data_IF_541415689247
#
_entry.id   IF_541415689247
#
_cell.length_a   1.000
_cell.length_b   1.000
_cell.length_c   1.000
_cell.angle_alpha   90.00
_cell.angle_beta   90.00
_cell.angle_gamma   90.00
#
_symmetry.space_group_name_H-M   'P 1'
#
loop_
_entity.id
_entity.type
_entity.pdbx_description
1 polymer ?
#
# COMPACT_ATOMS: atom_id res chain seq x y z
N UNK A 1 7.07 -8.81 -3.02
CA UNK A 1 7.45 -7.83 -3.25
C UNK A 1 7.30 -6.73 -3.15
N UNK A 2 7.93 -5.69 -3.54
CA UNK A 2 7.95 -4.34 -2.75
C UNK A 2 7.04 -3.26 -3.15
N UNK A 3 5.58 -3.58 -3.33
CA UNK A 3 4.55 -2.72 -3.43
C UNK A 3 3.94 -3.10 -1.61
N UNK A 4 3.83 -4.49 -1.12
CA UNK A 4 2.95 -4.74 -0.44
C UNK A 4 3.36 -4.35 1.11
N UNK A 5 2.36 -3.30 1.45
CA UNK A 5 2.53 -2.79 3.11
C UNK A 5 1.97 -3.83 4.06
N UNK A 6 2.21 -3.94 5.15
CA UNK A 6 1.70 -4.42 6.61
C UNK A 6 0.03 -4.31 6.09
N UNK A 7 -0.55 -4.84 5.16
CA UNK A 7 -2.36 -5.15 5.36
C UNK A 7 -2.94 -6.01 4.72
N UNK A 8 -3.84 -6.97 5.49
CA UNK A 8 -4.03 -7.87 5.07
C UNK A 8 -4.90 -8.34 3.28
N UNK A 9 -5.71 -7.50 3.09
CA UNK A 9 -6.35 -7.13 1.85
C UNK A 9 -5.91 -6.26 0.90
N UNK A 10 -4.14 -5.46 0.64
CA UNK A 10 -3.81 -4.66 -0.36
C UNK A 10 -4.21 -5.31 -1.43
N UNK A 11 -5.18 -4.77 -2.67
CA UNK A 11 -5.48 -4.79 -3.93
C UNK A 11 -3.91 -4.80 -4.44
N UNK A 12 -3.77 -5.28 -5.53
CA UNK A 12 -2.58 -5.04 -6.20
C UNK A 12 -3.13 -4.14 -7.35
N UNK A 13 -1.81 -3.59 -7.61
CA UNK A 13 -1.48 -2.21 -8.03
C UNK A 13 -1.61 -2.29 -9.80
N UNK A 14 -1.74 -3.16 -10.19
CA UNK A 14 -1.53 -3.65 -11.83
C UNK A 14 -3.70 -3.36 -11.84
N UNK A 15 -4.14 -4.38 -10.73
CA UNK A 15 -5.91 -3.79 -10.99
C UNK A 15 -6.25 -2.66 -11.02
N UNK A 16 -5.95 -1.79 -10.03
CA UNK A 16 -6.43 -0.50 -9.89
C UNK A 16 -5.55 0.35 -11.42
N UNK A 17 -4.10 -0.04 -12.00
CA UNK A 17 -4.13 0.55 -13.12
C UNK A 17 -5.22 0.14 -14.26
N UNK A 18 -5.54 -0.94 -14.20
CA UNK A 18 -6.41 -0.93 -15.47
C UNK A 18 -7.58 -0.44 -15.46
N UNK A 19 -8.88 -0.12 -13.63
CA UNK A 19 -9.69 0.71 -13.63
C UNK A 19 -9.80 1.99 -14.10
N UNK A 20 -8.12 2.75 -13.41
CA UNK A 20 -8.35 3.94 -13.73
C UNK A 20 -8.13 4.40 -14.97
N UNK A 21 -7.34 4.07 -15.86
CA UNK A 21 -6.90 4.10 -17.29
C UNK A 21 -8.49 4.21 -17.96
N UNK A 22 -9.51 2.62 -17.70
CA UNK A 22 -10.92 2.92 -17.88
C UNK A 22 -11.69 3.69 -18.24
N UNK A 23 -11.69 4.15 -16.48
CA UNK A 23 -12.54 5.23 -16.04
C UNK A 23 -12.14 6.52 -15.94
N UNK A 24 -11.24 7.17 -15.87
CA UNK A 24 -10.52 8.23 -15.87
C UNK A 24 -9.67 8.90 -17.38
N UNK A 25 -9.84 10.45 -17.13
CA UNK A 25 -8.33 10.89 -17.83
C UNK A 25 -7.77 11.41 -17.35
N UNK A 26 -5.93 12.29 -17.62
CA UNK A 26 -5.37 12.79 -17.04
C UNK A 26 -5.72 13.77 -16.08
N UNK A 27 -5.64 14.40 -15.16
CA UNK A 27 -6.05 15.56 -14.62
C UNK A 27 -7.42 14.91 -13.53
N UNK A 28 -8.24 14.32 -14.50
CA UNK A 28 -9.30 13.87 -13.28
C UNK A 28 -9.14 13.48 -12.03
N UNK A 29 -9.98 13.83 -11.01
CA UNK A 29 -10.37 13.43 -9.83
C UNK A 29 -10.92 11.97 -9.34
N UNK A 30 -10.29 11.27 -8.71
CA UNK A 30 -10.72 10.17 -7.97
C UNK A 30 -10.69 9.71 -6.72
N UNK A 31 -11.89 9.97 -6.56
CA UNK A 31 -12.56 9.23 -5.06
C UNK A 31 -12.25 7.69 -4.46
N UNK A 32 -11.95 7.19 -3.21
CA UNK A 32 -11.99 5.79 -2.89
C UNK A 32 -11.91 6.45 -1.27
N UNK A 33 -13.33 5.92 -0.92
CA UNK A 33 -13.86 5.67 0.43
C UNK A 33 -13.37 5.24 1.57
N UNK A 34 -12.52 4.09 1.10
CA UNK A 34 -12.00 2.82 2.20
C UNK A 34 -10.87 2.25 1.54
N UNK A 35 -9.31 3.86 1.53
CA UNK A 35 -8.43 3.62 0.87
C UNK A 35 -7.58 2.56 1.64
N UNK A 36 -8.01 2.53 2.97
CA UNK A 36 -6.21 1.03 3.22
C UNK A 36 -5.08 1.84 3.24
N UNK A 37 -4.48 1.33 2.72
CA UNK A 37 -2.98 1.63 2.57
C UNK A 37 -2.80 2.46 1.05
N UNK A 38 -3.97 3.26 0.62
CA UNK A 38 -4.16 4.07 -0.46
C UNK A 38 -3.78 3.78 -1.78
N UNK A 39 -3.77 2.83 -1.79
CA UNK A 39 -3.13 2.09 -3.33
C UNK A 39 -3.85 2.57 -4.47
N UNK A 40 -5.12 3.26 -4.41
CA UNK A 40 -5.62 3.59 -5.38
C UNK A 40 -5.37 5.46 -5.93
N UNK A 41 -4.88 5.98 -4.89
CA UNK A 41 -4.23 7.29 -4.76
C UNK A 41 -2.74 7.20 -5.24
N UNK A 42 -2.24 6.14 -4.83
CA UNK A 42 -0.68 5.98 -5.45
C UNK A 42 -0.33 5.29 -6.87
N UNK A 43 -1.71 4.81 -7.08
CA UNK A 43 -1.55 4.68 -9.01
C UNK A 43 -2.32 5.72 -9.69
N UNK A 44 -3.34 6.46 -8.92
CA UNK A 44 -3.60 7.65 -9.54
C UNK A 44 -2.73 8.77 -10.19
N UNK A 45 -1.90 8.82 -9.04
CA UNK A 45 -0.57 10.15 -8.93
C UNK A 45 0.31 9.69 -9.82
N UNK A 46 0.75 8.47 -9.70
CA UNK A 46 1.67 7.46 -10.97
C UNK A 46 0.63 8.35 -12.37
N UNK A 47 -0.73 7.42 -12.93
CA UNK A 47 -0.86 8.02 -13.79
C UNK A 47 -1.52 9.26 -14.21
N UNK A 48 -1.03 10.42 -13.40
CA UNK A 48 -1.49 12.28 -13.52
C UNK A 48 -2.70 12.28 -13.08
N UNK A 49 -3.19 11.86 -12.55
CA UNK A 49 -4.58 11.69 -11.67
C UNK A 49 -4.68 12.44 -10.24
N UNK A 50 -5.59 13.58 -9.89
CA UNK A 50 -5.57 13.80 -8.36
C UNK A 50 -6.79 12.98 -8.14
N UNK A 51 -6.32 12.72 -6.26
CA UNK A 51 -7.11 11.86 -5.32
C UNK A 51 -7.74 12.28 -4.80
N UNK A 52 -8.77 11.62 -4.06
CA UNK A 52 -9.36 12.23 -2.29
C UNK A 52 -9.47 10.12 -2.02
N UNK A 53 -8.97 10.23 -0.85
CA UNK A 53 -8.74 9.12 0.06
C UNK A 53 -9.33 9.48 1.22
N UNK A 54 -9.89 8.32 1.91
CA UNK A 54 -10.50 8.86 3.28
C UNK A 54 -10.14 7.39 3.93
N UNK A 55 -9.87 7.23 4.72
CA UNK A 55 -9.29 6.44 5.63
C UNK A 55 -9.61 6.54 7.42
N UNK A 56 -10.00 5.54 8.31
CA UNK A 56 -10.38 5.97 9.35
C UNK A 56 -9.74 5.01 10.38
N UNK A 57 -8.47 4.04 9.81
CA UNK A 57 -7.44 3.18 10.54
C UNK A 57 -6.22 4.14 10.43
N UNK A 58 -5.93 4.88 11.81
CA UNK A 58 -4.43 5.96 11.81
C UNK A 58 -3.48 4.90 10.98
N UNK A 59 -3.19 3.86 11.65
CA UNK A 59 -1.85 3.20 10.89
C UNK A 59 -1.69 3.02 9.65
N UNK A 60 -2.99 3.09 9.02
CA UNK A 60 -2.89 3.26 7.39
C UNK A 60 -2.88 4.38 6.75
N UNK A 61 -3.91 5.48 7.69
CA UNK A 61 -3.17 6.92 7.22
C UNK A 61 -1.25 7.23 7.35
N UNK A 62 -0.79 6.76 8.13
CA UNK A 62 0.61 6.72 8.13
C UNK A 62 1.22 6.31 6.80
N UNK A 63 0.95 4.75 6.61
CA UNK A 63 1.19 4.04 5.38
C UNK A 63 1.11 5.12 3.99
N UNK A 64 0.04 5.80 4.35
CA UNK A 64 -0.81 6.55 3.22
C UNK A 64 0.03 7.58 3.12
N UNK A 65 0.36 8.54 4.13
CA UNK A 65 1.32 10.06 4.38
C UNK A 65 2.84 9.53 3.78
N UNK A 66 3.01 8.33 4.04
CA UNK A 66 4.47 8.22 3.36
C UNK A 66 4.56 7.54 2.22
N UNK A 67 3.54 7.13 1.29
CA UNK A 67 3.34 6.59 0.74
C UNK A 67 3.50 7.29 -0.81
N UNK A 68 2.43 8.32 -0.20
CA UNK A 68 2.29 9.39 -1.35
C UNK A 68 2.98 10.64 -1.31
N UNK A 69 3.88 10.68 -0.40
CA UNK A 69 4.51 11.84 0.05
C UNK A 69 4.77 12.75 0.45
N UNK A 70 3.02 12.94 1.39
CA UNK A 70 2.23 13.85 1.51
C UNK A 70 3.49 14.82 2.49
N UNK A 71 3.00 14.07 3.58
CA UNK A 71 4.26 14.07 5.15
C UNK A 71 5.28 13.45 5.33
N UNK A 72 6.56 13.41 6.00
CA UNK A 72 7.41 12.60 6.62
C UNK A 72 6.99 12.12 8.44
N UNK A 73 6.04 13.43 8.85
CA UNK A 73 5.94 13.16 10.23
C UNK A 73 4.31 12.84 10.30
N UNK A 74 4.12 12.29 11.69
CA UNK A 74 2.75 12.52 11.75
C UNK A 74 2.91 12.61 13.11
N UNK A 75 2.13 13.16 14.08
CA UNK A 75 2.39 13.77 15.58
C UNK A 75 3.60 13.66 16.49
N UNK A 76 4.38 14.27 14.87
CA UNK A 76 6.02 13.84 15.71
C UNK A 76 6.68 12.78 15.63
N UNK A 77 6.06 11.88 15.31
CA UNK A 77 6.73 10.16 14.98
C UNK A 77 7.26 10.19 13.57
N UNK A 78 8.47 9.85 13.21
CA UNK A 78 8.57 9.97 11.91
C UNK A 78 8.09 8.67 10.71
N UNK A 79 7.85 8.85 9.86
CA UNK A 79 7.21 7.65 9.15
C UNK A 79 8.37 7.16 8.54
N UNK A 80 8.53 5.49 9.01
CA UNK A 80 9.20 4.72 8.52
C UNK A 80 8.27 3.72 7.42
N UNK A 81 9.01 2.77 6.68
CA UNK A 81 8.58 1.60 6.29
C UNK A 81 8.93 1.18 7.43
N UNK A 82 8.03 -0.25 7.80
CA UNK A 82 8.48 -1.38 8.68
C UNK A 82 9.54 -2.24 8.04
N UNK A 83 10.46 -2.64 9.14
CA UNK A 83 11.43 -3.37 8.44
C UNK A 83 10.59 -4.80 8.44
N UNK A 84 10.48 -5.33 7.04
CA UNK A 84 10.41 -6.41 6.82
C UNK A 84 10.81 -7.72 8.10
N UNK A 85 10.06 -7.92 9.44
CA UNK A 85 10.89 -8.82 10.07
C UNK A 85 10.07 -10.45 8.96
N UNK A 86 11.37 -11.19 7.98
CA UNK A 86 11.07 -12.29 8.44
C UNK A 86 11.74 -12.96 9.05
N UNK A 87 10.72 -13.46 9.95
CA UNK A 87 11.37 -14.48 10.88
C UNK A 87 10.86 -15.87 10.28
N UNK A 88 12.12 -16.40 9.71
CA UNK A 88 12.16 -18.19 8.97
C UNK A 88 12.32 -19.26 9.81
N UNK A 89 10.98 -19.04 10.17
CA UNK A 89 10.22 -20.60 11.44
C UNK A 89 11.20 -21.79 10.64
N UNK A 90 11.96 -21.56 11.77
CA UNK A 90 13.18 -23.47 11.26
C UNK A 90 12.63 -24.37 11.76
N UNK A 91 11.34 -24.20 12.22
CA UNK A 91 10.68 -25.79 12.39
C UNK A 91 9.64 -26.31 10.86
N UNK A 92 9.76 -25.43 9.64
CA UNK A 92 9.29 -25.75 8.20
C UNK A 92 10.43 -26.31 7.65
N UNK A 93 11.65 -26.35 8.20
CA UNK A 93 12.97 -26.87 7.39
C UNK A 93 13.19 -28.29 7.57
N UNK A 94 12.55 -28.62 8.95
CA UNK A 94 12.86 -29.97 9.49
C UNK A 94 11.99 -31.04 8.67
N UNK A 95 10.35 -30.51 8.54
CA UNK A 95 9.56 -31.07 7.77
C UNK A 95 9.77 -31.72 6.51
N UNK A 96 11.19 -31.45 6.14
CA UNK A 96 10.95 -31.99 4.12
C UNK A 96 12.52 -32.60 4.39
N UNK A 97 13.37 -33.05 5.57
CA UNK A 97 14.50 -33.54 5.76
C UNK A 97 14.39 -35.18 5.75
N UNK A 98 13.20 -35.50 6.17
CA UNK A 98 12.76 -36.89 6.43
C UNK A 98 12.67 -37.50 4.89
N UNK A 99 12.55 -37.16 3.73
CA UNK A 99 12.49 -37.33 1.91
C UNK A 99 14.10 -37.44 1.36
N UNK A 100 14.89 -37.99 1.38
CA UNK A 100 16.40 -37.94 0.97
C UNK A 100 16.93 -39.27 1.69
#
# INVERSE_FOLDING_TARGET
MEEYEKHPTQKPEALLKRIILASSNVGDTILDPFSGTFTTSAVAQKLGRKSIGIEIEEDYIKIGLRRLGISRYYNGIFLQKPLKSYQKNHQQLELFKDDQ
#
